data_IF_147167901710
#
_entry.id   IF_147167901710
#
_cell.length_a   1.000
_cell.length_b   1.000
_cell.length_c   1.000
_cell.angle_alpha   90.00
_cell.angle_beta   90.00
_cell.angle_gamma   90.00
#
_symmetry.space_group_name_H-M   'P 1'
#
loop_
_entity.id
_entity.type
_entity.pdbx_description
1 polymer ?
#
# COMPACT_ATOMS: atom_id res chain seq x y z
N UNK A 1 50.95 12.85 12.44
CA UNK A 1 49.97 11.92 13.37
C UNK A 1 49.57 10.78 12.55
N UNK A 2 49.89 9.57 13.16
CA UNK A 2 49.13 7.74 11.62
C UNK A 2 48.56 8.08 12.16
N UNK A 3 46.89 8.77 11.71
CA UNK A 3 45.52 7.91 11.50
C UNK A 3 45.00 6.54 11.40
N UNK A 4 44.93 6.08 12.71
CA UNK A 4 45.29 4.81 12.69
C UNK A 4 43.37 4.45 11.70
N UNK A 5 43.82 3.31 10.80
CA UNK A 5 42.80 2.90 10.13
C UNK A 5 41.71 2.36 10.24
N UNK A 6 41.87 1.64 11.66
CA UNK A 6 40.82 1.03 12.50
C UNK A 6 39.62 1.81 12.87
N UNK A 7 40.68 3.16 13.58
CA UNK A 7 39.59 4.26 14.07
C UNK A 7 38.42 4.67 12.87
N UNK A 8 38.97 5.08 11.63
CA UNK A 8 38.53 5.55 10.65
C UNK A 8 37.06 4.63 10.19
N UNK A 9 37.41 3.38 10.48
CA UNK A 9 36.70 2.41 9.98
C UNK A 9 35.14 2.45 11.14
N UNK A 10 35.71 2.34 12.02
CA UNK A 10 34.65 3.00 13.51
C UNK A 10 33.54 4.00 13.20
N UNK A 11 34.52 4.81 13.09
CA UNK A 11 33.85 6.57 12.26
C UNK A 11 32.91 6.41 11.73
N UNK A 12 33.29 5.83 10.44
CA UNK A 12 32.29 5.14 9.55
C UNK A 12 30.88 4.51 9.67
N UNK A 13 31.53 3.27 10.78
CA UNK A 13 30.35 2.61 10.99
C UNK A 13 29.09 3.50 11.89
N UNK A 14 29.62 3.79 12.83
CA UNK A 14 28.86 5.29 13.87
C UNK A 14 27.79 5.79 12.49
N UNK A 15 28.37 6.97 11.77
CA UNK A 15 27.60 7.57 10.86
C UNK A 15 26.17 6.65 10.37
N UNK A 16 26.72 5.65 9.89
CA UNK A 16 25.76 4.26 8.78
C UNK A 16 24.86 4.28 10.30
N UNK A 17 24.87 4.29 11.32
CA UNK A 17 24.25 3.67 12.52
C UNK A 17 22.93 4.68 12.90
N UNK A 18 23.81 6.17 12.44
CA UNK A 18 23.38 7.33 13.06
C UNK A 18 22.27 7.88 11.73
N UNK A 19 22.68 7.84 10.72
CA UNK A 19 21.81 7.77 9.26
C UNK A 19 20.82 7.13 9.20
N UNK A 20 20.47 5.85 9.91
CA UNK A 20 19.81 4.66 10.01
C UNK A 20 18.37 4.84 11.07
N UNK A 21 18.28 5.76 11.62
CA UNK A 21 17.49 5.70 12.89
C UNK A 21 16.98 7.29 13.30
N UNK A 22 16.54 8.02 11.96
CA UNK A 22 16.34 9.38 11.71
C UNK A 22 14.91 8.96 11.08
N UNK A 23 13.88 8.25 11.23
CA UNK A 23 12.71 8.50 10.67
C UNK A 23 11.95 7.44 11.50
N UNK A 24 11.37 7.94 12.77
CA UNK A 24 10.14 7.13 13.13
C UNK A 24 9.89 8.46 14.95
N UNK A 25 8.97 9.14 14.29
CA UNK A 25 7.90 9.58 15.25
C UNK A 25 7.91 10.76 14.55
N UNK A 26 7.07 11.11 13.97
CA UNK A 26 5.96 12.26 13.68
C UNK A 26 4.88 11.67 14.34
N UNK A 27 4.68 11.26 15.41
CA UNK A 27 3.22 11.20 16.03
C UNK A 27 2.20 12.10 15.99
N UNK A 28 1.32 11.86 14.51
CA UNK A 28 -0.06 12.33 14.58
C UNK A 28 -0.80 10.91 15.04
N UNK A 29 -1.46 10.88 15.61
CA UNK A 29 -2.51 10.28 16.31
C UNK A 29 -3.61 10.87 15.31
N UNK A 30 -4.73 9.56 14.54
CA UNK A 30 -5.25 9.16 13.92
C UNK A 30 -5.98 8.14 14.41
N UNK A 31 -6.55 8.09 15.53
CA UNK A 31 -7.42 6.08 15.57
C UNK A 31 -7.95 5.96 14.31
N UNK A 32 -7.55 5.35 13.52
CA UNK A 32 -8.61 4.74 12.73
C UNK A 32 -9.55 3.52 13.24
N UNK A 33 -10.55 4.00 13.87
CA UNK A 33 -11.90 3.23 13.96
C UNK A 33 -11.81 2.09 13.28
N UNK A 34 -11.72 0.79 13.48
CA UNK A 34 -12.26 -0.37 13.01
C UNK A 34 -13.47 -0.27 13.39
N UNK A 35 -14.09 0.48 12.32
CA UNK A 35 -15.71 0.17 12.36
C UNK A 35 -16.02 -0.97 11.54
N UNK A 36 -16.74 -1.70 11.96
CA UNK A 36 -17.48 -2.72 11.88
C UNK A 36 -19.37 -1.80 11.61
N UNK A 37 -19.13 -1.54 10.13
CA UNK A 37 -20.28 -0.71 9.04
C UNK A 37 -21.10 -1.77 8.57
N UNK A 38 -22.16 -2.18 9.18
CA UNK A 38 -22.80 -2.62 8.29
C UNK A 38 -23.56 -1.56 7.14
N UNK A 39 -22.99 -0.98 6.32
CA UNK A 39 -23.86 0.43 5.25
C UNK A 39 -24.27 -0.97 4.02
N UNK A 40 -25.15 -0.44 3.54
CA UNK A 40 -25.67 -1.04 2.14
C UNK A 40 -25.12 -0.97 1.10
N UNK A 41 -24.15 -1.50 0.37
CA UNK A 41 -23.17 -1.59 -0.25
C UNK A 41 -24.04 -1.12 -1.71
N UNK A 42 -24.06 0.27 -2.29
CA UNK A 42 -23.68 0.46 -3.68
C UNK A 42 -22.57 -0.17 -4.45
N UNK A 43 -23.17 -1.53 -5.09
CA UNK A 43 -22.45 -3.07 -4.94
C UNK A 43 -21.56 -2.03 -6.97
N UNK A 44 -20.70 -1.28 -6.83
CA UNK A 44 -19.55 -1.56 -7.84
C UNK A 44 -19.50 -2.59 -7.99
N UNK A 45 -20.61 -4.01 -8.30
CA UNK A 45 -20.19 -5.60 -8.58
C UNK A 45 -19.14 -5.48 -10.11
N UNK A 46 -18.13 -4.39 -10.25
CA UNK A 46 -17.28 -4.79 -10.91
C UNK A 46 -16.62 -6.32 -11.13
N UNK A 47 -16.57 -7.03 -12.33
CA UNK A 47 -15.72 -8.20 -12.37
C UNK A 47 -14.07 -7.59 -12.42
N UNK A 48 -14.11 -8.33 -11.19
CA UNK A 48 -12.51 -8.00 -10.48
C UNK A 48 -11.20 -8.48 -11.40
N UNK A 49 -11.68 -9.74 -11.90
CA UNK A 49 -10.94 -10.43 -13.00
C UNK A 49 -10.64 -9.67 -14.07
N UNK A 50 -12.06 -8.73 -14.84
CA UNK A 50 -11.96 -8.12 -15.82
C UNK A 50 -11.09 -6.86 -15.41
N UNK A 51 -11.18 -5.96 -14.16
CA UNK A 51 -10.39 -4.85 -13.87
C UNK A 51 -8.88 -5.29 -13.55
N UNK A 52 -8.65 -6.40 -13.07
CA UNK A 52 -7.20 -7.07 -12.97
C UNK A 52 -6.62 -7.20 -14.14
N UNK A 53 -7.43 -7.78 -15.38
CA UNK A 53 -6.81 -7.90 -17.21
C UNK A 53 -6.53 -6.44 -17.44
N UNK A 54 -7.73 -5.30 -17.25
CA UNK A 54 -7.60 -4.40 -18.31
C UNK A 54 -6.27 -3.18 -17.32
N UNK A 55 -6.41 -3.22 -16.16
CA UNK A 55 -5.55 -2.32 -15.01
C UNK A 55 -4.21 -2.37 -15.28
N UNK A 56 -3.54 -1.21 -15.11
CA UNK A 56 -1.80 -1.27 -15.22
C UNK A 56 -0.79 -2.38 -14.61
N UNK A 57 -0.18 -3.14 -14.98
CA UNK A 57 0.27 -4.19 -14.52
C UNK A 57 1.79 -3.03 -13.57
N UNK A 58 1.85 -3.49 -12.40
CA UNK A 58 2.56 -3.04 -11.30
C UNK A 58 4.20 -3.91 -11.68
N UNK A 59 4.09 -4.65 -10.64
CA UNK A 59 5.07 -5.60 -10.68
C UNK A 59 4.38 -6.89 -9.57
N UNK A 60 5.11 -7.83 -10.02
CA UNK A 60 5.00 -9.29 -9.02
C UNK A 60 5.60 -9.37 -7.85
N UNK A 61 4.56 -9.30 -6.88
CA UNK A 61 5.10 -10.00 -5.26
C UNK A 61 4.99 -11.29 -5.15
N UNK A 62 6.34 -11.75 -5.65
CA UNK A 62 6.73 -13.28 -5.28
C UNK A 62 6.46 -13.77 -4.16
N UNK A 63 6.58 -13.05 -2.52
CA UNK A 63 6.38 -13.84 -1.48
C UNK A 63 4.74 -13.27 -0.93
N UNK A 64 4.05 -12.71 -1.99
CA UNK A 64 2.74 -12.08 -1.56
C UNK A 64 2.01 -13.12 -1.01
N UNK A 65 1.80 -14.88 -0.45
CA UNK A 65 1.33 -15.09 0.25
C UNK A 65 2.06 -15.54 1.38
N UNK A 66 3.28 -15.02 1.82
CA UNK A 66 4.41 -15.34 2.74
C UNK A 66 3.90 -14.43 3.87
N UNK A 67 3.42 -12.98 3.41
CA UNK A 67 3.33 -11.92 3.76
C UNK A 67 2.23 -11.64 5.12
N UNK A 68 2.28 -10.70 5.75
CA UNK A 68 1.41 -10.91 7.02
C UNK A 68 0.30 -9.96 6.26
N UNK A 69 -1.32 -9.99 6.70
CA UNK A 69 -1.89 -8.89 6.33
C UNK A 69 -1.50 -7.30 6.14
N UNK A 70 -0.58 -7.29 7.60
CA UNK A 70 0.37 -5.80 7.63
C UNK A 70 1.25 -5.11 7.05
N UNK A 71 2.14 -6.45 6.49
CA UNK A 71 3.09 -6.13 5.20
C UNK A 71 2.31 -5.97 4.07
N UNK A 72 0.66 -6.46 3.30
CA UNK A 72 0.37 -6.29 2.65
C UNK A 72 0.12 -4.77 2.60
N UNK A 73 -0.93 -4.68 3.61
CA UNK A 73 -1.17 -3.37 3.55
C UNK A 73 -0.70 -2.15 3.56
N UNK A 74 0.72 -2.30 4.44
CA UNK A 74 2.03 -1.42 4.32
C UNK A 74 2.22 -0.69 2.82
N UNK A 75 2.74 -1.89 1.74
CA UNK A 75 3.33 -2.04 0.93
C UNK A 75 1.99 -1.76 -0.29
N UNK A 76 0.84 -1.87 -0.11
CA UNK A 76 -0.79 -0.96 -0.56
C UNK A 76 -0.76 0.46 -0.51
N UNK A 77 -1.41 0.36 0.89
CA UNK A 77 -1.01 1.77 1.09
C UNK A 77 0.36 2.86 0.48
N UNK A 78 1.91 2.46 0.36
CA UNK A 78 2.76 2.88 -0.09
C UNK A 78 2.49 3.60 -1.47
N UNK A 79 2.60 2.17 -2.47
CA UNK A 79 1.79 2.31 -3.56
C UNK A 79 0.65 3.21 -4.03
N UNK A 80 -0.25 3.18 -3.06
CA UNK A 80 -1.55 3.87 -3.38
C UNK A 80 -1.47 5.61 -2.77
N UNK A 81 -0.35 5.98 -2.04
CA UNK A 81 -0.51 7.03 -1.56
C UNK A 81 1.00 7.70 -3.16
N UNK A 82 1.75 6.79 -3.03
CA UNK A 82 2.75 7.54 -4.71
C UNK A 82 1.91 8.43 -5.39
N UNK A 83 0.24 7.55 -5.38
CA UNK A 83 -0.17 8.35 -6.30
C UNK A 83 -0.87 9.01 -6.29
N UNK A 84 -0.70 9.45 -4.57
CA UNK A 84 -2.06 10.70 -4.29
C UNK A 84 -3.38 10.30 -3.44
N UNK A 85 -3.40 8.88 -3.24
CA UNK A 85 -4.86 8.47 -2.60
C UNK A 85 -4.28 8.07 -1.05
N UNK A 86 -5.55 8.44 -0.24
CA UNK A 86 -5.06 8.33 1.45
C UNK A 86 -6.04 7.33 1.65
N UNK A 87 -7.03 7.57 1.37
CA UNK A 87 -8.32 6.96 2.03
C UNK A 87 -8.76 5.55 1.36
N UNK A 88 -8.60 4.08 2.29
CA UNK A 88 -8.38 3.07 2.31
C UNK A 88 -9.20 1.94 2.49
N UNK A 89 -9.94 1.48 1.60
CA UNK A 89 -10.73 -0.03 2.02
C UNK A 89 -10.45 -1.63 1.35
N UNK A 90 -10.53 -2.21 2.15
CA UNK A 90 -9.24 -3.69 1.73
C UNK A 90 -11.16 -4.81 1.88
N UNK A 91 -10.64 -5.57 0.39
CA UNK A 91 -11.99 -6.84 0.68
C UNK A 91 -11.20 -7.67 -0.21
N UNK A 92 -11.53 -8.64 -0.46
CA UNK A 92 -11.29 -10.01 -1.01
C UNK A 92 -12.42 -10.37 -1.59
N UNK A 93 -12.20 -10.97 -2.71
CA UNK A 93 -13.12 -11.33 -3.69
C UNK A 93 -12.60 -12.26 -4.98
N UNK A 94 -13.31 -13.00 -5.10
CA UNK A 94 -12.66 -14.68 -6.29
C UNK A 94 -11.02 -15.02 -6.09
N UNK A 95 -10.22 -14.86 -4.95
CA UNK A 95 -8.69 -14.97 -5.11
C UNK A 95 -8.16 -14.20 -5.77
N UNK A 96 -8.82 -12.99 -5.38
CA UNK A 96 -7.71 -11.58 -5.13
C UNK A 96 -8.56 -10.52 -3.78
N UNK A 97 -7.18 -10.43 -3.93
CA UNK A 97 -7.48 -9.15 -2.06
C UNK A 97 -7.24 -7.85 -3.33
N UNK A 98 -8.33 -6.89 -2.88
CA UNK A 98 -8.12 -5.86 -3.41
C UNK A 98 -8.45 -5.10 -2.45
N UNK A 99 -7.63 -3.65 -2.59
CA UNK A 99 -7.90 -2.35 -2.05
C UNK A 99 -8.45 -1.25 -2.78
N UNK A 100 -9.81 -0.73 -2.73
CA UNK A 100 -10.18 0.87 -3.20
C UNK A 100 -8.97 1.44 -2.68
N UNK A 101 -9.08 2.83 -3.11
CA UNK A 101 -8.41 3.93 -2.74
C UNK A 101 -8.52 4.95 -3.34
N UNK A 102 -8.59 5.65 -2.74
CA UNK A 102 -9.33 7.35 -2.77
C UNK A 102 -8.54 8.42 -2.23
N UNK A 103 -8.55 9.76 -3.17
CA UNK A 103 -8.34 10.76 -2.69
C UNK A 103 -8.98 11.70 -1.58
N UNK A 104 -10.12 11.65 -1.62
CA UNK A 104 -11.49 12.25 -0.13
C UNK A 104 -12.05 10.94 0.07
N UNK A 105 -12.69 10.93 1.28
CA UNK A 105 -13.27 10.04 1.71
C UNK A 105 -15.26 10.16 1.75
N UNK A 106 -15.50 11.01 1.64
CA UNK A 106 -16.96 12.09 1.42
C UNK A 106 -17.20 12.30 -0.05
N UNK A 107 -16.41 12.54 -1.05
CA UNK A 107 -16.53 12.73 -2.17
C UNK A 107 -15.55 12.68 -2.98
N UNK A 108 -15.55 11.09 -3.75
CA UNK A 108 -13.74 10.91 -4.51
C UNK A 108 -13.72 11.50 -5.50
N UNK A 109 -13.71 12.32 -5.87
CA UNK A 109 -13.17 13.22 -7.47
C UNK A 109 -12.08 11.82 -8.41
N UNK A 110 -11.55 10.85 -7.62
CA UNK A 110 -10.43 9.98 -7.99
C UNK A 110 -10.54 8.94 -7.06
N UNK A 111 -10.53 7.65 -7.74
CA UNK A 111 -10.27 6.40 -7.05
C UNK A 111 -9.47 5.02 -7.60
N UNK A 112 -9.09 4.56 -7.20
CA UNK A 112 -8.47 3.55 -7.67
C UNK A 112 -8.32 1.90 -7.38
N UNK A 113 -8.39 0.86 -7.58
CA UNK A 113 -8.18 -0.47 -7.41
C UNK A 113 -6.71 -0.88 -7.41
N UNK A 114 -6.26 -1.30 -6.50
CA UNK A 114 -4.92 -2.17 -6.13
C UNK A 114 -5.65 -3.49 -5.71
N UNK A 115 -5.40 -4.54 -7.08
CA UNK A 115 -6.08 -5.75 -7.45
C UNK A 115 -4.52 -6.77 -7.23
N UNK A 116 -4.51 -7.81 -6.01
CA UNK A 116 -3.70 -8.66 -5.80
C UNK A 116 -3.82 -9.84 -6.24
N UNK A 117 -3.87 -10.55 -6.94
CA UNK A 117 -3.78 -12.09 -7.65
C UNK A 117 -3.54 -12.88 -6.54
N UNK A 118 -4.15 -13.80 -5.49
CA UNK A 118 -3.39 -14.25 -4.88
C UNK A 118 -2.50 -15.65 -4.88
N UNK A 119 -3.03 -16.37 -6.35
CA UNK A 119 -2.10 -17.52 -6.51
C UNK A 119 -0.67 -17.06 -7.02
N UNK A 120 -1.01 -15.90 -7.64
CA UNK A 120 0.75 -15.43 -8.41
C UNK A 120 1.33 -14.01 -7.57
N UNK A 121 0.49 -13.50 -7.07
CA UNK A 121 0.94 -12.15 -6.22
C UNK A 121 1.29 -11.63 -7.55
N UNK A 122 0.87 -11.46 -8.44
CA UNK A 122 0.49 -10.35 -9.75
C UNK A 122 -0.35 -9.13 -9.35
N UNK A 123 0.35 -7.44 -9.00
CA UNK A 123 -0.32 -6.53 -8.81
C UNK A 123 -0.73 -5.82 -10.14
N UNK A 124 -1.87 -4.99 -9.86
CA UNK A 124 -2.56 -4.31 -10.60
C UNK A 124 -2.93 -3.26 -10.10
N UNK A 125 -2.72 -2.06 -11.05
CA UNK A 125 -3.85 -0.53 -10.59
C UNK A 125 -4.85 -0.48 -11.50
N UNK A 126 -5.88 -0.32 -10.97
CA UNK A 126 -7.21 -0.42 -11.82
C UNK A 126 -7.86 1.19 -11.33
N UNK A 127 -7.63 2.29 -12.63
CA UNK A 127 -8.75 3.60 -12.51
C UNK A 127 -9.96 2.80 -12.18
N UNK A 128 -10.68 3.47 -11.64
CA UNK A 128 -12.56 3.47 -10.88
C UNK A 128 -13.08 4.72 -11.82
N UNK A 129 -13.69 4.45 -13.00
CA UNK A 129 -14.68 5.20 -13.51
C UNK A 129 -15.49 6.06 -12.59
N UNK A 130 -15.73 7.40 -12.50
CA UNK A 130 -16.66 8.03 -11.69
C UNK A 130 -17.54 8.34 -12.43
N UNK A 131 -18.77 8.25 -11.92
CA UNK A 131 -19.88 8.32 -12.73
C UNK A 131 -19.88 9.98 -12.91
N UNK A 132 -19.79 10.62 -13.36
CA UNK A 132 -20.32 12.09 -14.00
C UNK A 132 -21.78 12.78 -12.83
#
# INVERSE_FOLDING_TARGET
MKINKKIILIIILIIIISIGTIHLLNNNNSGFASGNGSGTSNTITSNIEKQFNDGEKIENLKNFNEMTFNEKNGYVTKLASSKGYGNFYHYIDNGYEVWYASNDSYVPEKAILVIIQNKTGNVVIYNVPIPN
#
